data_IF_325011807188
#
_entry.id   IF_325011807188
#
_cell.length_a   1.000
_cell.length_b   1.000
_cell.length_c   1.000
_cell.angle_alpha   90.00
_cell.angle_beta   90.00
_cell.angle_gamma   90.00
#
_symmetry.space_group_name_H-M   'P 1'
#
loop_
_entity.id
_entity.type
_entity.pdbx_description
1 polymer ?
#
# COMPACT_ATOMS: atom_id res chain seq x y z
N UNK A 1 7.80 -10.18 1.50
CA UNK A 1 7.65 -8.94 2.53
C UNK A 1 6.17 -8.18 2.07
N UNK A 2 5.32 -7.84 3.23
CA UNK A 2 4.95 -7.11 3.20
C UNK A 2 4.59 -6.15 3.57
N UNK A 3 3.71 -4.99 2.98
CA UNK A 3 4.27 -3.58 3.50
C UNK A 3 2.66 -3.30 3.57
N UNK A 4 2.12 -2.49 5.10
CA UNK A 4 1.14 -1.49 4.74
C UNK A 4 1.53 -0.26 3.86
N UNK A 5 0.47 0.49 2.83
CA UNK A 5 0.73 1.63 1.77
C UNK A 5 -0.50 2.28 2.16
N UNK A 6 -0.04 3.47 2.49
CA UNK A 6 -0.86 4.75 3.18
C UNK A 6 -0.43 5.66 1.87
N UNK A 7 -1.69 5.62 1.39
CA UNK A 7 -2.37 6.79 0.14
C UNK A 7 -2.54 8.12 1.17
N UNK A 8 -1.94 9.08 0.93
CA UNK A 8 -2.83 10.26 1.32
C UNK A 8 -3.14 10.94 0.17
N UNK A 9 -4.18 11.39 -0.11
CA UNK A 9 -4.99 12.12 -1.44
C UNK A 9 -4.82 13.81 -0.88
N UNK A 10 -4.06 14.26 -1.89
CA UNK A 10 -4.10 15.57 -1.91
C UNK A 10 -4.97 16.61 -2.13
N UNK A 11 -5.54 17.54 -1.41
CA UNK A 11 -6.61 18.31 -0.83
C UNK A 11 -7.34 17.57 -0.24
N UNK A 12 -7.66 16.46 0.19
CA UNK A 12 -8.76 15.56 0.54
C UNK A 12 -9.56 14.69 -0.62
N UNK A 13 -8.84 14.87 -2.04
CA UNK A 13 -9.13 14.94 -3.17
C UNK A 13 -8.84 13.22 -3.99
N UNK A 14 -9.49 12.63 -3.99
CA UNK A 14 -9.01 10.81 -4.35
C UNK A 14 -9.99 10.87 -5.67
N UNK A 15 -10.78 11.71 -6.39
CA UNK A 15 -11.06 11.80 -7.76
C UNK A 15 -9.93 11.67 -8.85
N UNK A 16 -8.59 12.14 -8.96
CA UNK A 16 -7.89 11.74 -10.02
C UNK A 16 -7.05 10.46 -9.66
N UNK A 17 -7.37 9.93 -8.58
CA UNK A 17 -6.35 8.79 -8.15
C UNK A 17 -7.27 7.41 -9.20
N UNK A 18 -8.55 7.72 -8.23
CA UNK A 18 -9.75 6.33 -8.76
C UNK A 18 -9.90 6.93 -10.74
N UNK A 19 -10.19 7.88 -11.29
CA UNK A 19 -9.81 8.16 -12.94
C UNK A 19 -8.88 7.31 -13.00
N UNK A 20 -7.40 7.44 -12.82
CA UNK A 20 -6.09 6.83 -13.26
C UNK A 20 -6.29 5.12 -13.08
N UNK A 21 -7.13 4.98 -12.23
CA UNK A 21 -7.11 3.25 -11.68
C UNK A 21 -8.41 2.90 -12.64
N UNK A 22 -9.57 3.91 -12.82
CA UNK A 22 -10.31 3.14 -13.88
C UNK A 22 -9.89 3.16 -15.16
N UNK A 23 -8.98 3.87 -15.85
CA UNK A 23 -8.45 3.97 -16.65
C UNK A 23 -7.18 3.07 -17.33
N UNK A 24 -6.60 2.49 -16.51
CA UNK A 24 -5.18 2.18 -16.61
C UNK A 24 -5.12 0.72 -15.35
N UNK A 25 -5.69 0.88 -14.55
CA UNK A 25 -5.56 -0.23 -13.42
C UNK A 25 -4.58 0.43 -12.23
N UNK A 26 -4.54 -0.73 -11.68
CA UNK A 26 -3.21 -0.30 -10.16
C UNK A 26 -1.75 0.08 -10.84
N UNK A 27 -1.54 -0.56 -12.25
CA UNK A 27 -0.10 -0.22 -12.94
C UNK A 27 1.15 -0.75 -12.01
N UNK A 28 0.64 -2.11 -11.43
CA UNK A 28 1.64 -2.75 -10.80
C UNK A 28 2.65 -3.41 -11.73
N UNK A 29 4.01 -3.26 -11.04
CA UNK A 29 4.92 -3.89 -12.03
C UNK A 29 4.80 -5.24 -11.56
N UNK A 30 5.52 -6.31 -12.55
CA UNK A 30 5.39 -7.68 -12.11
C UNK A 30 6.48 -7.66 -10.88
N UNK A 31 5.99 -9.37 -9.80
CA UNK A 31 6.38 -9.39 -8.52
C UNK A 31 5.12 -8.13 -7.60
N UNK A 32 5.03 -7.20 -7.52
CA UNK A 32 4.23 -6.08 -7.09
C UNK A 32 2.86 -6.84 -6.65
N UNK A 33 2.44 -7.60 -5.75
CA UNK A 33 1.27 -7.91 -5.58
C UNK A 33 0.84 -7.29 -4.63
N UNK A 34 -1.06 -6.38 -4.98
CA UNK A 34 -2.00 -6.57 -4.29
C UNK A 34 -3.00 -7.30 -3.59
N UNK A 35 -2.97 -7.33 -2.22
CA UNK A 35 -3.97 -8.12 -1.13
C UNK A 35 -4.88 -7.80 -1.12
N UNK A 36 -5.07 -6.51 -0.15
CA UNK A 36 -6.32 -6.05 0.00
C UNK A 36 -6.14 -4.39 0.12
N UNK A 37 -7.30 -3.50 0.38
CA UNK A 37 -7.49 -2.06 1.05
C UNK A 37 -8.38 -1.47 1.73
N UNK A 38 -8.69 -0.83 2.40
CA UNK A 38 -9.02 0.27 3.06
C UNK A 38 -9.41 1.15 2.74
N UNK A 39 -10.52 2.07 2.78
CA UNK A 39 -10.47 3.93 2.85
C UNK A 39 -11.61 4.41 3.73
N UNK A 40 -10.82 5.68 4.29
CA UNK A 40 -11.39 6.28 5.48
C UNK A 40 -12.73 6.73 4.25
N UNK A 41 -13.84 6.66 5.32
CA UNK A 41 -14.95 7.57 4.79
C UNK A 41 -15.03 8.97 4.30
N UNK A 42 -13.68 9.56 4.72
CA UNK A 42 -13.81 11.33 4.74
C UNK A 42 -12.89 11.32 3.30
N UNK A 43 -12.59 10.05 2.91
CA UNK A 43 -11.48 10.01 1.36
C UNK A 43 -10.18 10.82 2.15
N UNK A 44 -9.27 10.93 2.71
CA UNK A 44 -8.60 11.53 2.98
C UNK A 44 -7.79 10.31 2.93
N UNK A 45 -7.24 8.52 3.17
CA UNK A 45 -6.36 8.21 3.35
C UNK A 45 -6.98 7.04 2.95
N UNK A 46 -6.00 5.86 1.82
CA UNK A 46 -6.08 4.83 1.62
C UNK A 46 -5.43 4.11 2.15
N UNK A 47 -5.98 2.33 2.95
CA UNK A 47 -4.77 1.96 3.29
C UNK A 47 -4.43 0.56 2.35
N UNK A 48 -3.42 0.50 2.05
CA UNK A 48 -3.22 -1.04 1.04
C UNK A 48 -2.72 -1.81 1.48
N UNK A 49 -2.74 -3.10 1.65
CA UNK A 49 -2.03 -4.22 1.72
C UNK A 49 -1.35 -4.59 0.66
N UNK A 50 0.41 -4.61 0.56
CA UNK A 50 1.06 -4.92 -0.68
C UNK A 50 2.09 -5.99 -0.16
N UNK A 51 2.56 -6.85 -1.41
CA UNK A 51 3.45 -7.97 -1.30
C UNK A 51 4.33 -7.81 -2.24
N UNK A 52 5.86 -7.91 -1.82
CA UNK A 52 6.87 -8.16 -2.84
C UNK A 52 7.84 -8.61 -1.82
N UNK A 53 8.72 -9.43 -2.79
CA UNK A 53 10.37 -9.47 -2.32
C UNK A 53 11.69 -8.63 -2.72
N UNK A 54 11.17 -7.49 -3.41
CA UNK A 54 12.18 -6.25 -3.76
C UNK A 54 11.52 -4.94 -3.37
N UNK A 55 12.25 -4.51 -2.62
CA UNK A 55 11.25 -2.74 -2.46
C UNK A 55 11.24 -1.86 -3.34
N UNK A 56 12.31 -2.22 -4.41
CA UNK A 56 12.45 -1.33 -5.23
C UNK A 56 11.04 -1.63 -6.53
N UNK A 57 10.23 -2.42 -6.44
CA UNK A 57 9.21 -2.75 -6.91
C UNK A 57 8.15 -1.75 -6.45
N UNK A 58 8.03 -1.14 -5.12
CA UNK A 58 7.25 -0.20 -4.70
C UNK A 58 7.80 1.08 -4.99
N UNK A 59 9.02 1.60 -4.88
CA UNK A 59 9.62 3.07 -6.10
C UNK A 59 9.10 2.96 -7.27
N UNK A 60 8.93 1.56 -8.28
CA UNK A 60 9.17 1.44 -9.48
C UNK A 60 7.57 1.84 -9.42
N UNK A 61 6.55 1.56 -8.74
CA UNK A 61 5.23 1.27 -8.84
C UNK A 61 4.45 3.20 -8.47
N UNK A 62 5.46 4.04 -7.41
CA UNK A 62 4.95 5.03 -6.89
C UNK A 62 5.58 5.81 -8.10
N UNK A 63 6.37 5.60 -8.55
CA UNK A 63 6.83 6.68 -10.20
C UNK A 63 5.45 6.53 -11.06
N UNK A 64 4.72 5.37 -11.40
CA UNK A 64 3.79 5.48 -12.36
C UNK A 64 2.75 6.44 -11.66
N UNK A 65 2.32 7.18 -10.23
CA UNK A 65 1.49 7.50 -9.71
C UNK A 65 2.02 8.89 -9.73
N UNK A 66 3.07 9.35 -10.07
CA UNK A 66 3.81 10.30 -9.87
C UNK A 66 3.08 11.83 -11.13
N UNK A 67 2.43 12.46 -9.92
CA UNK A 67 1.64 13.86 -10.76
C UNK A 67 0.24 13.76 -10.14
N UNK A 68 -0.45 12.23 -9.89
CA UNK A 68 -1.62 11.84 -9.68
C UNK A 68 -2.60 12.74 -8.56
N UNK A 69 -1.64 13.32 -7.41
CA UNK A 69 -2.13 14.18 -6.50
C UNK A 69 -2.08 13.29 -5.46
N UNK A 70 -1.27 12.19 -4.98
CA UNK A 70 -1.00 11.28 -4.32
C UNK A 70 -0.06 11.01 -3.94
N UNK A 71 0.34 11.02 -2.36
CA UNK A 71 1.49 10.48 -1.70
C UNK A 71 1.05 9.30 -0.93
N UNK A 72 2.62 9.04 -0.18
CA UNK A 72 2.55 7.10 -0.08
C UNK A 72 3.54 7.24 0.94
N UNK A 73 3.34 6.07 1.82
CA UNK A 73 4.04 6.09 2.91
C UNK A 73 4.00 4.12 3.15
N UNK A 74 5.27 3.69 3.08
CA UNK A 74 5.28 1.95 3.33
C UNK A 74 5.78 1.99 4.44
N UNK A 75 5.24 1.04 5.24
CA UNK A 75 5.17 0.48 6.85
C UNK A 75 5.76 -1.19 6.66
N UNK A 76 6.64 -1.70 6.45
CA UNK A 76 7.01 -3.16 6.57
C UNK A 76 6.17 -3.72 7.98
N UNK A 77 5.55 -5.00 7.69
CA UNK A 77 4.68 -5.31 8.84
C UNK A 77 4.61 -6.98 8.73
N UNK A 78 4.38 -7.59 9.94
CA UNK A 78 4.47 -8.99 9.85
C UNK A 78 2.78 -9.38 10.25
N UNK A 79 2.66 -10.78 9.91
CA UNK A 79 0.76 -10.76 10.22
C UNK A 79 1.25 -11.30 11.75
N UNK A 80 0.12 -11.05 12.77
CA UNK A 80 0.12 -11.30 13.99
C UNK A 80 0.16 -12.43 14.07
N UNK A 81 0.10 -13.61 13.54
CA UNK A 81 0.06 -14.47 13.67
C UNK A 81 1.21 -15.43 13.75
N UNK A 82 2.52 -14.63 12.99
CA UNK A 82 3.86 -15.13 13.06
C UNK A 82 4.46 -14.31 13.98
N UNK A 83 4.03 -13.23 14.34
CA UNK A 83 4.31 -12.32 15.74
C UNK A 83 4.18 -13.37 16.93
N UNK A 84 3.33 -14.07 17.20
CA UNK A 84 2.78 -14.50 18.11
C UNK A 84 3.96 -15.57 18.46
N UNK A 85 4.26 -16.09 16.84
CA UNK A 85 5.48 -17.70 16.75
C UNK A 85 6.56 -17.06 17.36
N UNK A 86 7.19 -15.74 16.94
CA UNK A 86 8.31 -14.82 17.43
C UNK A 86 8.50 -14.87 18.93
N UNK A 87 7.20 -14.75 19.44
CA UNK A 87 6.98 -14.00 20.90
C UNK A 87 6.97 -15.26 22.00
N UNK A 88 6.21 -16.16 21.43
CA UNK A 88 6.15 -17.23 22.44
C UNK A 88 6.95 -17.75 23.40
N UNK A 89 8.61 -17.89 22.86
CA UNK A 89 9.71 -18.58 23.98
C UNK A 89 9.72 -17.59 24.73
N UNK A 90 9.42 -16.07 24.97
CA UNK A 90 9.34 -15.16 25.70
C UNK A 90 8.19 -15.49 27.34
N UNK A 91 7.20 -15.92 26.70
CA UNK A 91 6.11 -16.20 27.48
C UNK A 91 6.26 -17.71 28.51
N UNK A 92 7.08 -17.66 29.42
CA UNK A 92 7.19 -18.79 30.09
C UNK A 92 6.37 -18.26 31.24
#
# INVERSE_FOLDING_TARGET
>A
MLFMVIEHFRDHDMVPVYQRVRDGGRMLPEGLRYVDSWVEPNFSRCFQLMECDDARLLQQWVLQWRGAGVTFEFIPVVPSAQTREVVAPHLA
#
